data_IF_559363475084
#
_entry.id   IF_559363475084
#
_cell.length_a   1.000
_cell.length_b   1.000
_cell.length_c   1.000
_cell.angle_alpha   90.00
_cell.angle_beta   90.00
_cell.angle_gamma   90.00
#
_symmetry.space_group_name_H-M   'P 1'
#
loop_
_entity.id
_entity.type
_entity.pdbx_description
1 polymer ?
#
# COMPACT_ATOMS: atom_id res chain seq x y z
N UNK A 1 -0.84 -4.92 11.30
CA UNK A 1 -1.49 -3.36 11.59
C UNK A 1 -2.79 -3.44 10.76
N UNK A 2 -3.86 -3.28 11.73
CA UNK A 2 -5.05 -3.10 11.03
C UNK A 2 -5.20 -1.75 10.82
N UNK A 3 -5.33 -1.81 9.52
CA UNK A 3 -6.36 -0.31 8.74
C UNK A 3 -7.68 -0.92 8.64
N UNK A 4 -7.91 -0.18 9.74
CA UNK A 4 -9.35 -0.98 9.58
C UNK A 4 -10.89 0.15 9.39
N UNK A 5 -10.37 0.92 8.76
CA UNK A 5 -11.18 2.19 8.58
C UNK A 5 -11.12 2.29 6.98
N UNK A 6 -10.56 1.59 5.69
CA UNK A 6 -10.63 1.34 4.19
C UNK A 6 -11.72 0.26 4.44
N UNK A 7 -12.90 0.13 3.28
CA UNK A 7 -13.45 -0.74 2.73
C UNK A 7 -12.78 -1.47 2.32
N UNK A 8 -11.73 -1.23 1.69
CA UNK A 8 -10.93 -2.62 0.36
C UNK A 8 -10.19 -3.08 1.36
N UNK A 9 -9.74 -2.58 2.30
CA UNK A 9 -9.18 -3.35 3.69
C UNK A 9 -9.78 -4.44 4.53
N UNK A 10 -10.90 -4.07 4.73
CA UNK A 10 -11.68 -4.94 5.22
C UNK A 10 -11.97 -6.50 4.38
N UNK A 11 -12.60 -6.29 2.91
CA UNK A 11 -12.50 -7.13 1.97
C UNK A 11 -11.46 -8.18 2.07
N UNK A 12 -9.88 -7.28 2.03
CA UNK A 12 -8.80 -7.99 1.87
C UNK A 12 -8.99 -8.96 3.20
N UNK A 13 -8.63 -8.33 4.24
CA UNK A 13 -8.14 -8.86 5.86
C UNK A 13 -9.75 -10.05 5.23
N UNK A 14 -10.77 -10.10 5.40
CA UNK A 14 -11.58 -11.04 5.57
C UNK A 14 -11.41 -11.93 4.11
N UNK A 15 -10.86 -11.88 2.92
CA UNK A 15 -10.24 -12.92 2.04
C UNK A 15 -9.14 -13.61 2.79
N UNK A 16 -7.95 -12.98 3.17
CA UNK A 16 -6.78 -13.36 3.94
C UNK A 16 -7.37 -14.55 4.72
N UNK A 17 -8.18 -14.37 5.61
CA UNK A 17 -8.75 -15.08 7.05
C UNK A 17 -9.13 -16.03 6.42
N UNK A 18 -9.79 -16.11 5.21
CA UNK A 18 -10.87 -16.79 4.62
C UNK A 18 -9.97 -18.06 4.19
N UNK A 19 -8.87 -17.62 3.84
CA UNK A 19 -7.76 -18.49 3.04
C UNK A 19 -6.60 -19.13 4.24
N UNK A 20 -6.31 -18.53 5.15
CA UNK A 20 -5.37 -18.52 6.09
C UNK A 20 -5.32 -18.96 7.53
N UNK A 21 -7.25 -19.17 7.68
CA UNK A 21 -7.56 -19.10 9.04
C UNK A 21 -7.76 -17.71 9.75
N UNK A 22 -8.82 -18.28 10.42
CA UNK A 22 -9.24 -16.81 11.21
C UNK A 22 -8.59 -16.46 12.48
N UNK A 23 -7.92 -16.40 12.80
CA UNK A 23 -6.61 -16.27 13.57
C UNK A 23 -5.34 -15.75 13.42
N UNK A 24 -5.48 -16.11 11.82
CA UNK A 24 -4.01 -15.36 10.81
C UNK A 24 -3.89 -13.99 10.95
N UNK A 25 -2.93 -13.28 11.36
CA UNK A 25 -2.26 -11.53 11.52
C UNK A 25 -1.77 -11.42 10.22
N UNK A 26 -2.22 -10.01 9.69
CA UNK A 26 -1.67 -9.39 8.60
C UNK A 26 -1.21 -7.89 9.57
N UNK A 27 0.33 -8.00 8.90
CA UNK A 27 1.32 -7.15 9.17
C UNK A 27 0.98 -5.82 7.85
N UNK A 28 1.52 -4.96 8.13
CA UNK A 28 1.96 -4.05 7.01
C UNK A 28 2.74 -4.56 5.95
N UNK A 29 3.80 -5.06 6.51
CA UNK A 29 4.84 -5.72 5.13
C UNK A 29 4.07 -6.89 4.31
N UNK A 30 3.12 -7.47 4.79
CA UNK A 30 2.12 -8.51 4.28
C UNK A 30 1.13 -7.69 3.11
N UNK A 31 0.86 -6.59 3.67
CA UNK A 31 -0.16 -6.20 2.77
C UNK A 31 0.48 -4.99 1.54
N UNK A 32 1.70 -4.48 2.09
CA UNK A 32 2.77 -4.26 0.90
C UNK A 32 3.02 -5.21 0.34
N UNK A 33 3.23 -6.73 0.36
CA UNK A 33 3.63 -7.73 -0.51
C UNK A 33 2.32 -8.27 -1.47
N UNK A 34 1.37 -8.12 -1.19
CA UNK A 34 -0.20 -7.94 -1.70
C UNK A 34 -0.29 -6.63 -2.92
N UNK A 35 0.13 -6.10 -2.29
CA UNK A 35 -0.11 -4.44 -3.49
C UNK A 35 1.09 -4.77 -4.72
N UNK A 36 2.03 -5.23 -4.46
CA UNK A 36 3.16 -5.04 -5.14
C UNK A 36 3.18 -5.58 -6.71
N UNK A 37 2.42 -6.94 -6.70
CA UNK A 37 2.06 -7.47 -7.94
C UNK A 37 1.02 -6.76 -8.35
N UNK A 38 0.08 -5.69 -7.77
CA UNK A 38 -1.20 -5.11 -8.86
C UNK A 38 -0.41 -4.26 -9.14
N UNK A 39 0.23 -3.42 -8.50
CA UNK A 39 1.35 -2.17 -9.00
C UNK A 39 1.92 -2.74 -10.35
N UNK A 40 2.61 -3.89 -10.39
CA UNK A 40 3.28 -4.52 -11.56
C UNK A 40 2.44 -4.76 -12.39
N UNK A 41 1.45 -5.76 -12.21
CA UNK A 41 0.30 -5.92 -13.26
C UNK A 41 -0.12 -4.65 -14.34
N UNK A 42 -0.39 -3.58 -13.20
CA UNK A 42 -0.83 -2.12 -14.46
C UNK A 42 0.29 -1.59 -14.84
N UNK A 43 1.37 -1.85 -14.54
CA UNK A 43 2.42 -1.14 -15.16
C UNK A 43 3.00 -2.22 -16.30
N UNK A 44 3.00 -3.26 -16.34
CA UNK A 44 2.67 -4.16 -17.38
C UNK A 44 1.73 -3.89 -18.18
N UNK A 45 0.84 -3.31 -17.90
CA UNK A 45 -1.06 -3.56 -18.85
C UNK A 45 -0.83 -1.88 -19.87
N UNK A 46 0.08 -0.71 -18.88
CA UNK A 46 0.26 0.33 -19.55
C UNK A 46 1.70 0.00 -20.22
N UNK A 47 2.31 -0.47 -20.07
CA UNK A 47 3.31 -0.30 -21.63
C UNK A 47 3.32 -1.55 -22.15
N UNK A 48 2.24 -2.67 -22.03
CA UNK A 48 1.56 -3.12 -23.36
C UNK A 48 3.22 -4.54 -23.79
N UNK A 49 3.83 -4.27 -22.80
CA UNK A 49 5.22 -5.29 -22.72
C UNK A 49 5.34 -5.77 -20.97
N UNK A 50 5.72 -7.16 -21.08
CA UNK A 50 6.75 -7.42 -20.46
C UNK A 50 8.69 -6.65 -20.44
N UNK A 51 8.65 -6.37 -21.27
CA UNK A 51 10.29 -6.00 -21.30
C UNK A 51 10.41 -4.57 -20.00
N UNK A 52 11.64 -5.39 -19.24
CA UNK A 52 11.65 -4.25 -18.49
C UNK A 52 11.82 -2.74 -18.08
N UNK A 53 12.90 -2.58 -18.77
CA UNK A 53 12.72 -1.09 -19.49
C UNK A 53 11.79 -0.12 -19.46
N UNK A 54 10.58 -1.11 -20.70
CA UNK A 54 9.33 -0.78 -21.15
C UNK A 54 8.37 -0.05 -19.95
N UNK A 55 8.32 -1.72 -18.47
CA UNK A 55 7.75 -1.75 -17.15
C UNK A 55 7.99 -0.56 -16.20
N UNK A 56 9.49 -0.55 -16.16
CA UNK A 56 9.75 0.85 -15.28
C UNK A 56 9.57 2.39 -15.92
N UNK A 57 9.58 2.52 -17.24
CA UNK A 57 9.28 3.67 -17.52
C UNK A 57 7.42 4.23 -17.65
N UNK A 58 6.73 3.02 -18.01
CA UNK A 58 5.30 3.14 -17.27
C UNK A 58 5.09 3.15 -16.40
N UNK A 59 5.89 3.12 -15.21
CA UNK A 59 5.27 2.68 -13.88
C UNK A 59 5.04 4.33 -13.20
N UNK A 60 5.64 5.17 -13.15
CA UNK A 60 5.61 6.65 -13.16
C UNK A 60 3.85 6.91 -13.23
N UNK A 61 3.18 7.41 -12.52
CA UNK A 61 1.54 8.02 -12.34
C UNK A 61 1.06 6.57 -12.36
N UNK A 62 0.97 5.53 -12.68
CA UNK A 62 -0.24 4.44 -11.88
C UNK A 62 -0.59 4.46 -10.59
N UNK A 63 -1.84 4.80 -10.54
CA UNK A 63 -2.80 4.97 -9.15
C UNK A 63 -3.90 3.66 -9.12
N UNK A 64 -3.98 3.12 -7.97
CA UNK A 64 -4.62 1.94 -7.00
C UNK A 64 -5.53 2.34 -6.34
N UNK A 65 -6.97 2.41 -6.43
CA UNK A 65 -7.53 3.11 -5.55
C UNK A 65 -8.17 2.13 -4.60
N UNK A 66 -8.12 1.33 -4.91
CA UNK A 66 -8.20 -0.33 -4.12
C UNK A 66 -7.54 -1.42 -3.71
N UNK A 67 -6.58 -0.24 -3.28
CA UNK A 67 -5.28 -1.08 -2.57
C UNK A 67 -6.08 -1.29 -1.05
N UNK A 68 -5.33 -2.12 -0.59
CA UNK A 68 -5.95 -2.60 1.64
C UNK A 68 -5.98 -0.67 2.02
N UNK A 69 -4.62 -0.12 1.73
CA UNK A 69 -4.24 1.04 2.59
C UNK A 69 -4.97 2.24 2.35
N UNK A 70 -5.91 2.30 0.80
CA UNK A 70 -6.53 3.39 0.22
C UNK A 70 -5.69 3.58 -1.08
N UNK A 71 -5.86 4.79 -1.26
CA UNK A 71 -5.69 5.35 -2.73
C UNK A 71 -3.67 5.08 -2.71
N UNK A 72 -3.06 5.12 -3.24
CA UNK A 72 -2.19 4.83 -3.68
C UNK A 72 -1.30 5.40 -4.83
N UNK A 73 -0.28 6.44 -5.45
CA UNK A 73 0.04 6.47 -6.08
C UNK A 73 1.74 6.28 -6.60
N UNK A 74 2.52 5.65 -7.89
CA UNK A 74 3.29 5.90 -8.22
C UNK A 74 4.62 7.16 -8.66
N UNK A 75 5.22 7.57 -7.81
CA UNK A 75 5.75 8.67 -8.02
C UNK A 75 6.85 8.53 -9.26
N UNK A 76 7.09 9.41 -9.88
CA UNK A 76 8.27 9.71 -10.90
C UNK A 76 9.75 9.33 -10.28
N UNK A 77 9.56 9.04 -9.06
CA UNK A 77 11.34 8.90 -8.21
C UNK A 77 10.90 6.99 -8.04
N UNK A 78 9.86 6.72 -8.38
CA UNK A 78 9.11 4.88 -8.25
C UNK A 78 8.87 4.73 -6.95
N UNK A 79 8.53 5.45 -5.97
CA UNK A 79 7.86 5.31 -4.60
C UNK A 79 6.45 5.85 -4.70
N UNK A 80 5.65 5.39 -3.59
CA UNK A 80 4.51 5.45 -3.51
C UNK A 80 4.14 6.82 -2.76
N UNK A 81 3.15 7.12 -3.34
CA UNK A 81 2.52 8.38 -2.33
C UNK A 81 1.70 7.44 -1.56
N UNK A 82 1.38 7.82 -0.36
CA UNK A 82 1.04 7.54 0.81
C UNK A 82 0.61 8.17 2.16
N UNK A 83 0.33 7.56 2.54
CA UNK A 83 -0.79 8.26 3.97
C UNK A 83 -0.01 7.89 4.98
N UNK A 84 0.44 8.77 6.04
CA UNK A 84 1.20 8.17 7.35
C UNK A 84 0.05 7.76 8.57
N UNK A 85 0.17 6.77 9.10
CA UNK A 85 -0.57 6.50 10.69
C UNK A 85 -0.27 6.35 11.28
N UNK A 86 -0.66 7.05 12.43
CA UNK A 86 -0.37 6.92 14.12
C UNK A 86 -1.34 5.92 14.71
N UNK A 87 -1.06 4.65 15.30
CA UNK A 87 -1.69 3.98 15.91
C UNK A 87 -0.64 3.83 17.15
N UNK A 88 -2.14 4.05 18.18
CA UNK A 88 -2.15 3.56 19.47
C UNK A 88 -2.99 1.86 19.63
N UNK A 89 -2.08 1.19 20.55
CA UNK A 89 -2.07 -0.16 20.48
C UNK A 89 -3.49 -0.54 21.68
N UNK A 90 -3.91 -1.23 21.71
CA UNK A 90 -5.16 -1.53 22.14
C UNK A 90 -4.82 -3.04 23.12
N UNK A 91 -5.76 -3.05 23.80
CA UNK A 91 -5.85 -4.23 25.21
C UNK A 91 -5.46 -5.59 24.36
N UNK A 92 -6.24 -5.67 23.05
CA UNK A 92 -6.58 -6.76 22.53
C UNK A 92 -5.61 -6.72 21.22
N UNK A 93 -4.28 -6.00 21.41
CA UNK A 93 -3.24 -6.44 20.42
C UNK A 93 -3.46 -5.74 19.30
N UNK A 94 -4.73 -5.35 18.98
CA UNK A 94 -4.60 -4.47 17.61
C UNK A 94 -4.27 -2.62 17.85
N UNK A 95 -4.44 -1.92 16.90
CA UNK A 95 -4.12 -0.74 17.36
C UNK A 95 -5.86 0.20 16.44
N UNK A 96 -5.47 1.49 17.49
CA UNK A 96 -6.52 2.16 16.67
C UNK A 96 -5.76 3.59 16.39
N UNK A 97 -6.15 3.85 15.09
CA UNK A 97 -5.87 5.03 14.43
C UNK A 97 -5.81 6.28 15.18
N UNK A 98 -5.18 6.70 15.96
CA UNK A 98 -5.36 8.44 16.39
C UNK A 98 -4.74 9.50 15.38
N UNK A 99 -4.03 8.92 14.65
CA UNK A 99 -3.55 10.59 13.17
C UNK A 99 -3.92 9.89 11.79
N UNK A 100 -4.20 10.00 10.78
CA UNK A 100 -3.81 10.08 9.37
C UNK A 100 -3.84 11.50 9.02
N UNK A 101 -2.36 11.72 8.44
CA UNK A 101 -1.62 12.59 7.50
C UNK A 101 -2.79 12.83 6.13
N UNK A 102 -2.63 13.72 5.53
CA UNK A 102 -2.69 13.74 4.02
C UNK A 102 -1.84 12.63 3.21
N UNK A 103 -2.31 12.82 1.97
CA UNK A 103 -1.49 12.01 1.39
C UNK A 103 -0.16 13.06 0.66
N UNK A 104 1.07 12.05 1.21
CA UNK A 104 2.23 12.61 1.13
C UNK A 104 3.09 12.34 0.31
N UNK A 105 3.60 13.56 -0.64
CA UNK A 105 4.58 13.23 -1.44
C UNK A 105 5.97 12.52 -1.24
N UNK A 106 6.52 11.26 -2.10
CA UNK A 106 7.54 10.30 -1.53
C UNK A 106 8.51 11.42 -1.56
N UNK A 107 9.86 11.78 -0.62
CA UNK A 107 10.49 12.52 -0.66
C UNK A 107 11.83 11.46 -0.64
N UNK A 108 12.60 10.93 -1.19
CA UNK A 108 13.79 10.46 -0.27
C UNK A 108 15.11 10.45 0.03
N UNK A 109 15.37 12.31 -0.22
CA UNK A 109 16.32 12.92 0.46
C UNK A 109 15.83 14.42 1.23
N UNK A 110 14.59 14.32 2.22
CA UNK A 110 14.05 15.29 2.72
C UNK A 110 14.92 16.24 3.45
N UNK A 111 15.02 17.81 3.37
CA UNK A 111 16.15 18.54 3.81
C UNK A 111 16.14 18.59 4.79
N UNK A 112 17.16 18.35 5.72
CA UNK A 112 17.86 17.90 6.74
C UNK A 112 18.35 16.92 7.63
N UNK A 113 18.10 15.68 6.94
CA UNK A 113 18.56 14.40 6.93
C UNK A 113 19.35 14.11 5.94
N UNK A 114 20.40 14.80 5.12
CA UNK A 114 21.43 14.61 4.35
C UNK A 114 22.40 14.96 5.45
#
# INVERSE_FOLDING_TARGET
MCIRDSPNNAAFVEAFKAKYGKDAVIGDVTQAAYLGPWLWKAAVEKAGSFDIDKVVAASPGIELGTAPEGYVKVHDNHHLWSKTRIGEVQKDGQFKVVFESDLIEPNPFPAGYQ
#
